data_IF_110035512097
#
_entry.id   IF_110035512097
#
_cell.length_a   1.000
_cell.length_b   1.000
_cell.length_c   1.000
_cell.angle_alpha   90.00
_cell.angle_beta   90.00
_cell.angle_gamma   90.00
#
_symmetry.space_group_name_H-M   'P 1'
#
loop_
_entity.id
_entity.type
_entity.pdbx_description
1 polymer ?
#
# COMPACT_ATOMS: atom_id res chain seq x y z
N UNK A 1 18.18 -26.07 35.25
CA UNK A 1 17.68 -25.09 35.18
C UNK A 1 16.32 -25.56 36.30
N UNK A 2 16.08 -24.54 36.84
CA UNK A 2 14.92 -24.96 38.35
C UNK A 2 13.59 -25.10 37.36
N UNK A 3 13.00 -26.37 37.37
CA UNK A 3 11.53 -26.79 36.98
C UNK A 3 10.44 -25.05 36.89
N UNK A 4 10.81 -24.80 37.91
CA UNK A 4 9.74 -23.61 38.30
C UNK A 4 10.32 -22.41 37.31
N UNK A 5 11.63 -22.20 37.67
CA UNK A 5 11.77 -21.00 36.23
C UNK A 5 11.52 -21.34 35.19
N UNK A 6 11.82 -22.21 34.51
CA UNK A 6 10.82 -22.77 33.21
C UNK A 6 9.77 -22.78 33.08
N UNK A 7 9.10 -23.11 33.97
CA UNK A 7 7.19 -23.01 34.09
C UNK A 7 6.83 -21.93 34.24
N UNK A 8 7.74 -20.51 34.75
CA UNK A 8 7.37 -19.18 34.94
C UNK A 8 7.64 -18.83 33.71
N UNK A 9 9.14 -18.91 33.06
CA UNK A 9 8.94 -18.09 31.89
C UNK A 9 8.09 -18.58 30.60
N UNK A 10 7.75 -19.75 30.57
CA UNK A 10 7.04 -20.71 29.15
C UNK A 10 5.33 -19.61 29.51
N UNK A 11 4.74 -19.78 30.72
CA UNK A 11 3.76 -18.91 31.19
C UNK A 11 3.19 -17.29 30.82
N UNK A 12 4.75 -16.79 31.04
CA UNK A 12 4.65 -15.14 31.02
C UNK A 12 5.11 -14.86 29.29
N UNK A 13 5.86 -15.84 28.36
CA UNK A 13 5.62 -15.47 27.20
C UNK A 13 4.47 -16.01 26.92
N UNK A 14 3.81 -16.94 27.13
CA UNK A 14 2.53 -17.04 27.00
C UNK A 14 1.13 -16.73 26.67
N UNK A 15 1.06 -15.89 28.25
CA UNK A 15 0.33 -14.86 28.38
C UNK A 15 0.40 -13.83 27.37
N UNK A 16 1.77 -13.40 27.75
CA UNK A 16 2.15 -12.01 26.62
C UNK A 16 1.46 -12.45 25.11
N UNK A 17 1.64 -13.25 24.57
CA UNK A 17 1.52 -13.71 23.36
C UNK A 17 0.22 -13.43 23.02
N UNK A 18 -0.62 -13.99 24.16
CA UNK A 18 -2.33 -14.32 24.21
C UNK A 18 -2.95 -12.97 24.59
N UNK A 19 -2.05 -12.30 25.57
CA UNK A 19 -2.50 -10.67 26.05
C UNK A 19 -2.71 -9.62 24.56
N UNK A 20 -1.47 -10.07 23.41
CA UNK A 20 -1.04 -9.53 22.47
C UNK A 20 -2.04 -9.45 21.35
N UNK A 21 -2.36 -11.12 21.43
CA UNK A 21 -3.47 -10.99 20.18
C UNK A 21 -4.63 -10.86 20.39
N UNK A 22 -5.20 -11.32 22.02
CA UNK A 22 -6.44 -11.09 22.15
C UNK A 22 -6.69 -8.87 21.70
N UNK A 23 -5.84 -8.10 22.50
CA UNK A 23 -5.85 -6.19 22.04
C UNK A 23 -5.59 -6.24 20.82
N UNK A 24 -5.10 -6.73 19.91
CA UNK A 24 -5.02 -6.70 18.59
C UNK A 24 -6.04 -7.37 17.63
N UNK A 25 -6.73 -8.35 17.78
CA UNK A 25 -7.93 -8.64 17.68
C UNK A 25 -9.18 -8.03 17.83
N UNK A 26 -9.26 -7.34 19.36
CA UNK A 26 -10.62 -6.95 19.46
C UNK A 26 -10.28 -5.23 19.17
N UNK A 27 -9.18 -5.10 18.25
CA UNK A 27 -9.45 -3.70 17.65
C UNK A 27 -9.44 -3.47 16.23
N UNK A 28 -10.15 -4.61 15.60
CA UNK A 28 -10.72 -4.77 14.69
C UNK A 28 -12.17 -4.78 14.52
N UNK A 29 -13.15 -3.97 14.06
CA UNK A 29 -13.95 -3.96 13.88
C UNK A 29 -15.12 -4.68 13.74
N UNK A 30 -15.01 -6.08 12.90
CA UNK A 30 -15.21 -7.27 12.16
C UNK A 30 -14.92 -8.57 13.88
N UNK A 31 -13.82 -8.33 14.18
CA UNK A 31 -13.90 -9.30 15.04
C UNK A 31 -15.05 -8.90 16.31
N UNK A 32 -16.15 -10.22 16.76
CA UNK A 32 -17.19 -9.96 17.65
C UNK A 32 -16.99 -10.40 19.11
N UNK A 33 -15.81 -11.42 18.46
CA UNK A 33 -15.70 -12.13 19.96
C UNK A 33 -13.76 -12.93 20.08
N UNK A 34 -13.85 -13.37 20.58
CA UNK A 34 -12.72 -13.92 20.47
C UNK A 34 -12.32 -15.85 20.92
N UNK A 35 -12.51 -16.62 19.75
CA UNK A 35 -12.21 -18.14 20.09
C UNK A 35 -11.10 -18.64 20.58
N UNK A 36 -11.40 -19.67 21.75
CA UNK A 36 -10.26 -20.59 22.60
C UNK A 36 -10.15 -21.83 21.69
N UNK A 37 -8.89 -22.28 21.52
CA UNK A 37 -8.56 -22.79 20.96
C UNK A 37 -7.33 -23.76 21.31
N UNK A 38 -7.75 -25.10 21.65
CA UNK A 38 -6.83 -25.77 22.42
C UNK A 38 -5.91 -26.87 21.20
N UNK A 39 -5.25 -27.91 21.37
CA UNK A 39 -4.47 -28.89 20.58
C UNK A 39 -5.68 -30.19 20.44
N UNK A 40 -6.56 -30.51 21.72
CA UNK A 40 -7.37 -31.55 21.89
C UNK A 40 -6.37 -32.63 21.62
N UNK A 41 -5.28 -32.56 22.71
CA UNK A 41 -4.40 -33.72 22.72
C UNK A 41 -4.71 -34.71 23.95
N UNK A 42 -5.13 -35.84 23.74
CA UNK A 42 -5.90 -36.82 25.27
C UNK A 42 -4.30 -37.09 25.96
N UNK A 43 -4.48 -36.75 27.29
CA UNK A 43 -3.40 -36.94 28.32
C UNK A 43 -2.26 -35.73 28.37
N UNK A 44 -2.98 -34.95 27.25
CA UNK A 44 -2.02 -33.88 27.20
C UNK A 44 -3.01 -32.35 27.27
N UNK A 45 -3.84 -32.41 26.81
CA UNK A 45 -4.53 -31.52 27.15
C UNK A 45 -5.63 -31.16 28.54
N UNK A 46 -5.51 -30.27 29.57
CA UNK A 46 -6.22 -30.89 30.57
C UNK A 46 -7.90 -30.49 30.18
N UNK A 47 -8.50 -30.86 31.05
CA UNK A 47 -10.03 -30.84 31.03
C UNK A 47 -10.15 -29.63 30.84
N UNK A 48 -10.51 -28.52 31.13
CA UNK A 48 -10.73 -26.88 31.27
C UNK A 48 -10.09 -26.85 29.69
N UNK A 49 -9.26 -26.71 29.40
CA UNK A 49 -8.68 -26.50 28.52
C UNK A 49 -9.74 -27.23 27.28
N UNK A 50 -10.05 -28.31 27.63
CA UNK A 50 -11.06 -29.00 26.48
C UNK A 50 -12.17 -28.61 26.17
N UNK A 51 -13.16 -28.34 27.17
CA UNK A 51 -14.17 -27.23 27.44
C UNK A 51 -14.60 -26.24 26.82
N UNK A 52 -13.19 -25.44 27.02
CA UNK A 52 -13.29 -24.15 26.32
C UNK A 52 -12.83 -24.27 24.51
N UNK A 53 -12.38 -25.23 24.10
CA UNK A 53 -12.03 -25.07 22.87
C UNK A 53 -13.68 -24.93 22.02
N UNK A 54 -13.17 -24.27 20.86
CA UNK A 54 -14.34 -23.50 20.47
C UNK A 54 -15.20 -22.43 21.09
N UNK A 55 -15.38 -22.24 22.10
CA UNK A 55 -16.12 -21.41 23.02
C UNK A 55 -15.58 -20.05 22.44
N UNK A 56 -16.31 -18.96 22.34
CA UNK A 56 -16.28 -17.99 21.90
C UNK A 56 -16.42 -17.34 23.38
N UNK A 57 -15.75 -16.33 23.10
CA UNK A 57 -15.48 -15.29 24.63
C UNK A 57 -16.16 -13.35 24.50
N UNK A 58 -16.33 -12.81 25.15
CA UNK A 58 -16.30 -11.07 25.13
C UNK A 58 -14.56 -10.97 24.87
N UNK A 59 -14.36 -9.79 23.73
CA UNK A 59 -13.48 -9.04 23.84
C UNK A 59 -12.84 -8.83 24.73
N UNK A 60 -13.65 -8.65 25.57
CA UNK A 60 -12.70 -7.48 27.13
C UNK A 60 -13.31 -8.73 28.09
N UNK A 61 -13.50 -9.85 28.26
CA UNK A 61 -13.38 -10.82 29.24
C UNK A 61 -13.31 -12.07 28.71
N UNK A 62 -11.88 -12.10 27.84
CA UNK A 62 -11.26 -13.23 27.71
C UNK A 62 -9.87 -13.82 28.76
N UNK A 63 -10.18 -15.33 29.29
CA UNK A 63 -9.30 -15.60 30.55
C UNK A 63 -8.19 -15.90 29.40
N UNK A 64 -6.83 -15.54 30.07
CA UNK A 64 -6.21 -16.41 30.00
C UNK A 64 -5.47 -17.72 30.75
N UNK A 65 -4.39 -18.65 29.52
CA UNK A 65 -4.68 -19.99 29.81
C UNK A 65 -3.87 -20.50 31.15
N UNK A 66 -4.23 -21.38 31.57
CA UNK A 66 -3.28 -21.88 32.62
C UNK A 66 -1.45 -21.86 32.84
N UNK A 67 -0.76 -22.15 33.70
CA UNK A 67 0.67 -22.23 33.24
C UNK A 67 1.10 -23.38 33.08
N UNK A 68 1.76 -22.92 32.27
CA UNK A 68 2.46 -24.11 30.78
C UNK A 68 1.35 -24.14 29.91
N UNK A 69 0.31 -23.69 29.95
CA UNK A 69 -1.14 -23.86 28.72
C UNK A 69 -0.44 -23.53 27.74
N UNK A 70 -0.65 -23.82 26.23
CA UNK A 70 -0.24 -23.82 25.01
C UNK A 70 -1.83 -23.18 23.97
N UNK A 71 -2.81 -23.26 24.66
CA UNK A 71 -3.59 -22.80 24.21
C UNK A 71 -3.84 -21.35 23.73
N UNK A 72 -4.33 -21.20 22.10
CA UNK A 72 -4.48 -20.17 21.55
C UNK A 72 -5.51 -19.16 21.16
N UNK A 73 -5.87 -17.79 21.40
CA UNK A 73 -6.59 -17.00 20.74
C UNK A 73 -7.15 -16.75 19.78
N UNK A 74 -8.13 -16.71 19.09
CA UNK A 74 -8.14 -16.66 17.43
C UNK A 74 -9.17 -15.37 17.19
N UNK A 75 -9.25 -14.50 16.46
CA UNK A 75 -10.44 -13.32 16.58
C UNK A 75 -11.25 -14.48 15.70
N UNK A 76 -12.81 -14.46 16.30
CA UNK A 76 -13.99 -14.70 16.19
C UNK A 76 -14.59 -13.47 14.79
N UNK A 77 -15.08 -13.78 13.73
CA UNK A 77 -15.52 -13.07 12.84
C UNK A 77 -17.16 -13.76 12.16
N UNK A 78 -18.21 -13.43 12.80
CA UNK A 78 -19.31 -14.24 12.31
C UNK A 78 -19.36 -14.13 10.94
N UNK A 79 -18.91 -13.10 10.07
CA UNK A 79 -19.45 -12.88 8.64
C UNK A 79 -17.92 -13.57 8.12
N UNK A 80 -18.62 -13.91 6.35
CA UNK A 80 -17.28 -14.52 5.66
C UNK A 80 -17.05 -13.63 4.65
N UNK A 81 -15.76 -14.00 4.85
CA UNK A 81 -14.58 -12.85 3.95
C UNK A 81 -15.15 -11.89 2.61
N UNK A 82 -15.74 -12.87 2.36
CA UNK A 82 -16.38 -11.81 1.08
C UNK A 82 -17.12 -10.90 1.79
N UNK A 83 -18.26 -10.87 2.55
CA UNK A 83 -19.27 -10.15 3.50
C UNK A 83 -18.36 -8.77 3.68
N UNK A 84 -17.46 -9.36 4.32
CA UNK A 84 -16.08 -7.93 5.54
C UNK A 84 -15.84 -7.40 3.58
N UNK A 85 -15.05 -7.82 2.96
CA UNK A 85 -14.87 -7.34 1.66
C UNK A 85 -15.69 -6.40 1.14
N UNK A 86 -17.05 -6.74 1.17
CA UNK A 86 -18.02 -5.96 0.34
C UNK A 86 -18.72 -4.61 1.19
N UNK A 87 -18.46 -5.39 2.75
CA UNK A 87 -18.75 -3.67 3.78
C UNK A 87 -17.62 -3.18 3.47
N UNK A 88 -16.17 -3.33 3.74
CA UNK A 88 -14.97 -2.44 3.20
C UNK A 88 -15.19 -1.89 2.17
N UNK A 89 -15.31 -2.37 0.88
CA UNK A 89 -15.28 -1.58 -0.27
C UNK A 89 -16.85 -0.58 -0.12
N UNK A 90 -18.16 -1.10 0.51
CA UNK A 90 -18.84 0.10 0.13
C UNK A 90 -18.64 1.16 1.23
N UNK A 91 -17.50 0.91 2.31
CA UNK A 91 -17.98 1.94 3.23
C UNK A 91 -16.34 2.65 2.63
N UNK A 92 -15.31 2.33 1.88
CA UNK A 92 -14.42 3.22 1.16
C UNK A 92 -15.29 3.78 -0.02
N UNK A 93 -16.00 3.23 -0.71
CA UNK A 93 -16.92 3.95 -1.42
C UNK A 93 -17.72 4.92 -1.18
N UNK A 94 -18.29 4.95 0.06
CA UNK A 94 -18.99 6.29 1.10
C UNK A 94 -20.19 5.99 1.30
N UNK A 95 -20.20 4.52 1.53
CA UNK A 95 -21.30 3.86 2.49
C UNK A 95 -21.21 4.26 3.95
N UNK A 96 -22.28 3.97 4.36
CA UNK A 96 -22.21 4.93 5.91
C UNK A 96 -21.89 3.17 6.65
N UNK A 97 -21.38 3.29 7.55
CA UNK A 97 -20.72 2.48 8.47
C UNK A 97 -19.90 2.83 9.64
N UNK A 98 -21.06 3.24 10.50
CA UNK A 98 -20.01 3.93 12.09
C UNK A 98 -19.22 3.05 12.54
N UNK A 99 -19.73 1.44 12.81
CA UNK A 99 -18.77 0.80 13.59
C UNK A 99 -16.79 1.61 13.15
N UNK A 100 -17.05 1.06 11.53
CA UNK A 100 -15.75 1.62 10.54
C UNK A 100 -14.92 2.75 10.56
N UNK A 101 -16.43 4.43 10.59
CA UNK A 101 -15.84 5.07 10.91
C UNK A 101 -14.78 5.39 12.49
N UNK A 102 -15.99 4.61 13.63
CA UNK A 102 -15.35 4.77 14.97
C UNK A 102 -13.51 3.99 14.97
N UNK A 103 -13.81 3.30 14.32
CA UNK A 103 -12.45 2.48 14.51
C UNK A 103 -11.41 3.28 13.34
N UNK A 104 -11.51 4.02 12.30
CA UNK A 104 -10.62 4.62 11.74
C UNK A 104 -10.13 5.58 12.14
N UNK A 105 -11.08 6.55 13.03
CA UNK A 105 -10.87 7.66 14.23
C UNK A 105 -9.83 7.28 14.84
N UNK A 106 -10.27 6.11 15.46
CA UNK A 106 -8.65 5.95 16.49
C UNK A 106 -7.64 4.76 15.99
N UNK A 107 -8.10 3.96 15.32
CA UNK A 107 -6.69 3.68 14.73
C UNK A 107 -6.10 3.88 13.02
N UNK A 108 -7.04 4.80 12.37
CA UNK A 108 -6.49 4.55 10.92
C UNK A 108 -5.26 5.66 11.05
N UNK A 109 -5.14 6.63 11.83
CA UNK A 109 -3.71 6.96 12.19
C UNK A 109 -2.26 6.29 12.13
N UNK A 110 -2.42 4.88 12.35
CA UNK A 110 -1.69 3.61 12.42
C UNK A 110 -1.64 3.23 10.59
N UNK A 111 -2.57 2.76 10.19
CA UNK A 111 -2.60 2.48 8.79
C UNK A 111 -2.64 3.58 7.78
N UNK A 112 -2.93 4.81 7.83
CA UNK A 112 -2.15 6.23 6.93
C UNK A 112 -1.09 7.25 7.28
N UNK A 113 -0.66 7.56 6.47
CA UNK A 113 0.75 8.99 7.19
C UNK A 113 0.20 9.63 7.71
N UNK A 114 0.79 10.04 8.99
CA UNK A 114 0.40 10.81 10.23
C UNK A 114 -0.17 12.43 9.10
N UNK A 115 0.21 12.47 8.16
CA UNK A 115 -0.59 13.66 7.63
C UNK A 115 -1.66 13.80 6.14
N UNK A 116 -1.05 11.96 6.05
CA UNK A 116 -2.46 11.83 4.57
C UNK A 116 -3.30 11.35 5.28
N UNK A 117 -3.74 11.35 6.37
CA UNK A 117 -4.78 11.29 7.02
C UNK A 117 -5.85 12.40 6.37
N UNK A 118 -6.18 13.72 6.51
CA UNK A 118 -6.65 14.62 5.91
C UNK A 118 -6.41 14.53 4.20
N UNK A 119 -5.33 14.28 3.81
CA UNK A 119 -5.07 14.35 2.20
C UNK A 119 -6.33 13.32 1.57
N UNK A 120 -5.70 11.77 2.05
CA UNK A 120 -6.38 11.06 1.56
C UNK A 120 -7.53 10.69 2.19
N UNK A 121 -8.27 10.82 3.26
CA UNK A 121 -9.49 11.27 3.34
C UNK A 121 -10.20 11.96 2.88
N UNK A 122 -9.55 13.65 1.81
CA UNK A 122 -10.16 13.83 1.11
C UNK A 122 -9.86 13.46 -0.23
N UNK A 123 -8.83 12.78 -0.83
CA UNK A 123 -8.51 12.18 -1.60
C UNK A 123 -9.82 10.79 -2.09
N UNK A 124 -10.10 10.16 -1.06
CA UNK A 124 -10.99 9.16 -0.86
C UNK A 124 -12.55 9.56 -0.23
N UNK A 125 -12.83 11.09 0.17
CA UNK A 125 -13.99 11.57 -0.27
C UNK A 125 -14.02 12.34 -1.22
N UNK A 126 -13.05 12.56 -2.19
CA UNK A 126 -13.38 13.37 -3.23
C UNK A 126 -13.35 11.99 -4.44
N UNK A 127 -13.05 11.09 -4.05
CA UNK A 127 -13.79 9.16 -5.29
C UNK A 127 -14.50 9.21 -4.30
N UNK A 128 -15.03 9.33 -3.34
CA UNK A 128 -16.67 9.28 -2.90
C UNK A 128 -18.19 10.31 -3.66
N UNK A 129 -17.51 11.42 -4.15
CA UNK A 129 -18.31 12.37 -4.85
C UNK A 129 -17.96 12.48 -6.31
N UNK A 130 -16.75 11.60 -6.98
CA UNK A 130 -16.44 11.35 -7.94
C UNK A 130 -17.22 11.10 -8.88
N UNK A 131 -18.49 11.27 -9.53
CA UNK A 131 -18.53 11.21 -11.19
C UNK A 131 -16.92 10.75 -11.61
N UNK A 132 -17.25 9.48 -12.41
CA UNK A 132 -15.79 8.93 -12.92
C UNK A 132 -15.75 10.34 -14.07
N UNK A 133 -14.43 11.27 -14.00
CA UNK A 133 -13.91 12.34 -14.39
C UNK A 133 -13.96 12.12 -15.81
N UNK A 134 -14.99 13.05 -16.38
CA UNK A 134 -15.58 12.89 -17.83
C UNK A 134 -14.45 12.38 -18.39
N UNK A 135 -14.92 11.17 -19.40
CA UNK A 135 -13.77 11.15 -20.29
C UNK A 135 -13.94 12.21 -21.36
N UNK A 136 -13.06 13.07 -21.46
CA UNK A 136 -13.18 13.90 -22.16
C UNK A 136 -12.30 13.29 -23.36
N UNK A 137 -12.78 12.12 -24.39
CA UNK A 137 -11.97 11.60 -25.65
C UNK A 137 -12.17 12.55 -26.45
N UNK A 138 -11.08 13.40 -25.96
CA UNK A 138 -10.70 13.84 -27.42
C UNK A 138 -9.86 13.12 -27.65
N UNK A 139 -9.77 11.73 -28.66
CA UNK A 139 -8.70 11.02 -29.44
C UNK A 139 -7.79 11.74 -29.96
N UNK A 140 -6.68 12.42 -29.44
CA UNK A 140 -5.86 12.73 -30.30
C UNK A 140 -5.35 11.07 -31.20
N UNK A 141 -5.06 11.14 -32.29
CA UNK A 141 -4.47 10.21 -32.72
C UNK A 141 -3.13 9.50 -32.59
N UNK A 142 -2.55 8.73 -31.74
CA UNK A 142 -1.37 8.23 -31.27
C UNK A 142 -0.82 7.79 -32.78
N UNK A 143 -0.12 8.66 -33.88
CA UNK A 143 0.22 7.78 -35.19
C UNK A 143 1.44 6.95 -35.46
N UNK A 144 1.26 6.16 -36.18
CA UNK A 144 2.53 4.64 -36.35
C UNK A 144 4.15 4.57 -35.71
N UNK A 145 4.40 6.22 -35.99
CA UNK A 145 5.39 6.18 -35.19
C UNK A 145 5.35 6.38 -33.84
N UNK A 146 4.75 6.89 -32.97
CA UNK A 146 4.22 7.17 -31.62
C UNK A 146 3.97 6.22 -31.20
N UNK A 147 2.92 5.22 -31.81
CA UNK A 147 2.78 4.08 -31.00
C UNK A 147 3.84 3.30 -31.29
N UNK A 148 4.65 2.89 -31.97
CA UNK A 148 5.88 1.98 -32.08
C UNK A 148 6.89 2.53 -30.92
N UNK A 149 7.02 4.05 -30.59
CA UNK A 149 7.89 4.10 -29.37
C UNK A 149 7.25 3.80 -28.05
N UNK A 150 5.90 3.95 -27.97
CA UNK A 150 4.94 3.91 -27.09
C UNK A 150 5.30 2.14 -26.72
N UNK A 151 5.20 1.42 -27.58
CA UNK A 151 4.99 -0.55 -27.47
C UNK A 151 6.57 -0.45 -27.16
N UNK A 152 7.86 0.04 -27.62
CA UNK A 152 8.95 -0.25 -27.62
C UNK A 152 9.34 -0.13 -25.92
N UNK A 153 8.80 1.07 -25.13
CA UNK A 153 8.81 1.47 -24.25
C UNK A 153 8.28 0.70 -22.93
N UNK A 154 7.21 0.11 -23.33
CA UNK A 154 6.22 -0.67 -22.79
C UNK A 154 6.65 -2.08 -22.70
N UNK A 155 8.23 -2.15 -23.27
CA UNK A 155 8.80 -3.53 -23.36
C UNK A 155 9.82 -3.90 -22.38
N UNK A 156 10.69 -4.88 -21.97
CA UNK A 156 12.11 -4.73 -21.32
C UNK A 156 12.95 -3.40 -21.80
N UNK A 157 12.94 -2.57 -22.81
CA UNK A 157 13.73 -1.34 -22.98
C UNK A 157 13.42 -0.34 -22.17
N UNK A 158 12.47 -0.38 -21.34
CA UNK A 158 12.28 0.03 -20.45
C UNK A 158 13.20 0.53 -19.11
N UNK A 159 13.79 -0.36 -18.75
CA UNK A 159 14.90 -0.60 -17.89
C UNK A 159 16.10 0.41 -18.53
N UNK A 160 16.44 0.18 -19.40
CA UNK A 160 17.93 0.62 -19.96
C UNK A 160 17.65 1.56 -20.53
N UNK A 161 16.16 2.27 -21.15
CA UNK A 161 16.51 3.74 -21.01
C UNK A 161 15.66 4.54 -19.73
N UNK A 162 15.31 4.41 -19.01
CA UNK A 162 15.36 4.84 -17.77
C UNK A 162 16.51 5.13 -16.84
N UNK A 163 17.48 3.62 -16.74
CA UNK A 163 18.76 3.41 -16.47
C UNK A 163 19.53 4.49 -17.15
N UNK A 164 19.60 4.84 -18.29
CA UNK A 164 20.71 5.48 -19.32
C UNK A 164 20.25 7.22 -18.80
N UNK A 165 18.24 7.42 -18.56
CA UNK A 165 18.48 8.71 -18.70
C UNK A 165 18.71 9.34 -16.67
N UNK A 166 18.68 7.64 -15.81
CA UNK A 166 18.74 8.70 -14.43
C UNK A 166 20.21 9.03 -13.97
N UNK A 167 21.09 7.97 -14.70
CA UNK A 167 22.46 7.78 -14.63
C UNK A 167 23.14 9.24 -15.59
N UNK A 168 22.43 9.53 -16.42
CA UNK A 168 22.74 10.38 -17.46
C UNK A 168 24.51 9.72 -18.10
N UNK A 169 24.23 8.54 -18.36
CA UNK A 169 25.19 7.67 -19.02
C UNK A 169 25.05 7.97 -20.40
N UNK A 170 24.32 8.19 -21.12
CA UNK A 170 24.11 8.34 -22.56
C UNK A 170 23.24 7.67 -23.07
N UNK A 171 22.18 7.72 -24.12
CA UNK A 171 20.81 6.72 -25.15
C UNK A 171 21.98 6.82 -26.23
N UNK A 172 22.28 5.05 -26.72
CA UNK A 172 22.47 4.69 -28.28
C UNK A 172 21.25 5.24 -28.63
N UNK A 173 21.95 5.45 -30.38
CA UNK A 173 20.91 5.99 -31.46
C UNK A 173 19.40 5.72 -31.29
N UNK A 174 18.81 4.49 -31.32
CA UNK A 174 17.89 3.80 -31.40
C UNK A 174 17.15 4.37 -29.90
N UNK A 175 17.84 3.88 -28.61
CA UNK A 175 16.90 4.58 -28.17
C UNK A 175 16.44 5.78 -27.94
N UNK A 176 17.26 6.81 -28.49
CA UNK A 176 16.92 8.53 -28.28
C UNK A 176 16.01 8.49 -29.32
N UNK A 177 15.59 7.54 -30.56
CA UNK A 177 14.54 7.91 -31.23
C UNK A 177 13.26 7.10 -30.63
N UNK A 178 13.80 6.27 -29.77
CA UNK A 178 12.44 5.74 -28.66
C UNK A 178 11.82 6.76 -27.88
N UNK A 179 12.68 7.42 -27.18
CA UNK A 179 12.31 8.20 -26.47
C UNK A 179 12.07 10.13 -26.81
N UNK A 180 12.20 10.33 -28.15
CA UNK A 180 12.08 11.50 -28.77
C UNK A 180 10.39 11.12 -29.21
N UNK A 181 9.62 9.73 -30.03
CA UNK A 181 8.91 9.02 -30.23
C UNK A 181 7.58 9.02 -29.21
N UNK A 182 8.41 8.70 -28.06
CA UNK A 182 7.37 8.63 -26.62
C UNK A 182 7.31 10.29 -26.09
N UNK A 183 8.28 10.78 -25.93
CA UNK A 183 8.16 12.44 -25.56
C UNK A 183 6.94 12.95 -26.15
N UNK A 184 7.25 12.91 -27.96
CA UNK A 184 5.64 13.43 -28.75
C UNK A 184 4.45 12.59 -28.64
N UNK A 185 4.63 11.23 -28.23
CA UNK A 185 3.86 10.39 -27.94
C UNK A 185 2.81 10.64 -26.64
N UNK A 186 3.75 10.83 -25.47
CA UNK A 186 3.02 11.50 -24.26
C UNK A 186 2.31 12.66 -24.37
N UNK A 187 3.35 13.73 -24.99
CA UNK A 187 2.49 15.52 -25.66
C UNK A 187 0.97 15.07 -25.51
N UNK A 188 0.56 13.80 -26.60
CA UNK A 188 -1.01 14.29 -27.18
C UNK A 188 -1.92 12.98 -26.43
N UNK A 189 -1.25 12.83 -25.33
CA UNK A 189 -2.42 11.80 -24.55
C UNK A 189 -2.54 12.37 -23.44
N UNK A 190 -4.04 12.47 -23.16
CA UNK A 190 -4.89 13.21 -21.74
C UNK A 190 -4.07 13.18 -20.70
N UNK A 191 -3.96 14.17 -19.82
CA UNK A 191 -3.35 13.76 -18.68
C UNK A 191 -4.54 13.09 -17.28
N UNK A 192 -4.18 12.84 -16.51
CA UNK A 192 -4.67 11.79 -15.57
C UNK A 192 -5.05 12.57 -14.09
N UNK A 193 -6.14 13.06 -14.02
CA UNK A 193 -6.63 13.53 -12.65
C UNK A 193 -6.95 12.84 -11.31
N UNK A 194 -6.22 12.46 -10.54
CA UNK A 194 -6.59 11.87 -9.15
C UNK A 194 -5.03 11.22 -8.46
N UNK A 195 -5.46 10.45 -7.61
CA UNK A 195 -4.12 9.67 -6.32
C UNK A 195 -3.37 8.80 -7.47
N UNK A 196 -1.93 8.61 -7.51
CA UNK A 196 -1.10 7.61 -8.09
C UNK A 196 -0.41 6.83 -7.20
N UNK A 197 -0.06 5.39 -7.18
CA UNK A 197 1.04 4.67 -6.55
C UNK A 197 2.25 4.63 -6.82
N UNK A 198 3.37 4.08 -6.53
CA UNK A 198 4.18 2.73 -7.23
C UNK A 198 5.26 2.44 -6.16
N UNK A 199 5.22 1.10 -6.38
CA UNK A 199 6.26 0.11 -5.44
C UNK A 199 7.88 0.31 -5.83
N UNK A 200 8.68 0.25 -5.17
CA UNK A 200 10.20 -0.33 -5.34
C UNK A 200 10.30 -1.46 -4.55
N UNK A 201 11.48 -1.97 -5.01
CA UNK A 201 12.04 -3.57 -4.53
C UNK A 201 13.56 -2.79 -4.73
N UNK A 202 14.41 -3.52 -3.93
CA UNK A 202 15.72 -3.35 -3.10
C UNK A 202 16.10 -4.47 -3.01
N UNK A 203 17.40 -5.09 -3.96
CA UNK A 203 17.82 -5.97 -3.44
C UNK A 203 18.47 -6.14 -1.72
N UNK A 204 18.58 -5.29 -1.50
CA UNK A 204 20.07 -5.45 -0.25
C UNK A 204 19.54 -4.56 0.53
N UNK A 205 19.51 -4.24 1.54
CA UNK A 205 19.46 -3.02 2.71
C UNK A 205 20.40 -2.00 2.26
N UNK A 206 21.91 -2.14 2.06
CA UNK A 206 22.44 -0.51 1.40
C UNK A 206 21.97 0.31 0.31
N UNK A 207 21.40 -0.67 -0.42
CA UNK A 207 20.78 0.06 -1.90
C UNK A 207 19.27 0.58 -1.10
N UNK A 208 18.95 0.10 -0.31
CA UNK A 208 17.58 1.14 0.38
C UNK A 208 18.18 1.99 1.13
N UNK A 209 19.03 2.18 2.16
CA UNK A 209 19.30 3.02 2.85
C UNK A 209 19.62 4.35 1.83
N UNK A 210 21.20 3.46 1.12
CA UNK A 210 21.42 4.70 0.06
C UNK A 210 20.36 5.66 -0.74
N UNK A 211 19.51 5.13 -1.09
CA UNK A 211 18.54 5.44 -1.76
C UNK A 211 17.11 6.94 -0.84
N UNK A 212 17.05 5.70 -0.06
CA UNK A 212 15.68 7.06 1.35
C UNK A 212 16.98 8.23 1.64
N UNK A 213 18.29 8.17 1.74
CA UNK A 213 19.35 9.28 2.37
C UNK A 213 19.28 10.60 0.83
N UNK A 214 18.66 10.23 -0.17
CA UNK A 214 18.60 11.15 -1.35
C UNK A 214 17.05 12.28 -1.23
N UNK A 215 16.37 11.42 0.55
CA UNK A 215 14.96 11.98 0.15
C UNK A 215 14.81 12.61 1.54
N UNK A 216 14.61 14.44 1.27
CA UNK A 216 14.08 15.23 2.34
C UNK A 216 12.52 15.55 2.30
N UNK A 217 11.95 15.46 3.18
CA UNK A 217 10.80 16.43 3.45
C UNK A 217 10.78 17.94 3.07
N UNK A 218 9.95 18.53 2.65
CA UNK A 218 10.16 20.04 1.42
C UNK A 218 10.94 20.00 0.13
N UNK A 219 12.13 18.70 0.04
CA UNK A 219 12.57 18.71 -1.33
C UNK A 219 12.04 18.99 -2.47
N UNK A 220 12.83 19.24 -3.33
CA UNK A 220 12.17 19.06 -4.81
C UNK A 220 13.29 17.85 -5.29
N UNK A 221 12.58 16.84 -6.22
CA UNK A 221 13.28 15.83 -6.97
C UNK A 221 12.49 15.98 -8.02
N UNK A 222 13.82 15.81 -8.75
CA UNK A 222 13.67 15.84 -10.89
C UNK A 222 13.46 14.43 -10.62
N UNK A 223 12.76 13.74 -11.28
CA UNK A 223 12.65 12.48 -12.24
C UNK A 223 13.30 12.71 -13.14
N UNK A 224 14.75 12.79 -13.93
CA UNK A 224 15.46 12.82 -15.28
C UNK A 224 14.65 11.50 -16.38
N UNK A 225 14.45 10.49 -15.41
CA UNK A 225 13.68 8.96 -16.35
C UNK A 225 12.01 9.27 -16.51
N UNK A 226 11.78 8.90 -17.37
CA UNK A 226 10.00 8.93 -17.47
C UNK A 226 9.59 8.39 -15.91
N UNK A 227 8.81 8.58 -14.98
CA UNK A 227 8.46 7.66 -13.79
C UNK A 227 6.71 6.89 -14.03
N UNK A 228 7.09 5.72 -14.08
CA UNK A 228 5.87 5.21 -14.32
C UNK A 228 4.81 5.00 -12.63
N UNK A 229 3.60 5.27 -12.71
CA UNK A 229 2.76 5.18 -11.86
C UNK A 229 1.56 3.91 -12.35
N UNK A 230 0.81 3.46 -11.11
CA UNK A 230 -0.64 3.31 -11.46
C UNK A 230 -1.46 4.08 -10.48
N UNK A 231 -2.65 3.76 -11.38
CA UNK A 231 -4.08 4.85 -10.73
C UNK A 231 -4.65 3.05 -10.13
N UNK A 232 -4.34 1.90 -10.29
CA UNK A 232 -5.19 1.12 -9.77
C UNK A 232 -4.36 0.96 -8.12
N UNK A 233 -4.60 -0.56 -7.63
CA UNK A 233 -4.40 -1.15 -6.63
C UNK A 233 -2.46 -0.91 -6.50
N UNK A 234 -1.81 -1.37 -5.16
CA UNK A 234 -0.88 -0.91 -5.21
C UNK A 234 0.10 -2.34 -5.67
N UNK A 235 1.09 -2.24 -7.07
CA UNK A 235 1.16 -3.58 -7.96
C UNK A 235 2.10 -4.11 -7.54
N UNK A 236 3.10 -3.92 -6.20
CA UNK A 236 3.70 -4.53 -5.67
C UNK A 236 3.71 -4.12 -3.82
N UNK A 237 2.67 -4.86 -3.41
CA UNK A 237 2.89 -4.73 -2.19
C UNK A 237 3.98 -5.34 -1.35
N UNK A 238 5.00 -5.67 -1.74
CA UNK A 238 5.82 -6.27 -1.09
C UNK A 238 7.77 -5.25 -1.10
N UNK A 239 7.28 -4.46 -2.12
CA UNK A 239 8.54 -3.28 -2.14
C UNK A 239 8.44 -2.62 -0.94
N UNK A 240 9.70 -2.63 -0.96
CA UNK A 240 10.00 -1.65 0.88
C UNK A 240 9.87 0.08 0.59
N UNK A 241 9.99 0.57 -0.49
CA UNK A 241 9.47 1.93 -0.86
C UNK A 241 8.05 1.74 -1.48
N UNK A 242 6.94 2.30 -1.20
CA UNK A 242 5.69 3.16 -2.13
C UNK A 242 5.76 4.33 -1.85
N UNK A 243 5.66 4.72 -3.48
CA UNK A 243 5.40 6.47 -3.50
C UNK A 243 4.00 6.56 -3.35
N UNK A 244 3.46 7.15 -3.17
CA UNK A 244 2.27 8.28 -3.53
C UNK A 244 2.40 9.65 -3.62
N UNK A 245 1.62 9.73 -5.07
CA UNK A 245 1.73 11.00 -5.74
C UNK A 245 0.06 11.49 -5.66
N UNK A 246 -0.02 12.60 -4.84
CA UNK A 246 -1.53 13.61 -4.67
C UNK A 246 -1.92 14.12 -5.87
N UNK A 247 -3.17 14.10 -6.19
CA UNK A 247 -3.73 15.23 -7.14
C UNK A 247 -2.99 15.10 -8.17
N UNK A 248 -2.30 13.73 -8.83
CA UNK A 248 -1.88 14.50 -10.31
C UNK A 248 -2.89 14.87 -10.90
N UNK A 249 -1.78 15.54 -12.06
CA UNK A 249 -2.46 16.71 -12.87
C UNK A 249 -1.53 16.97 -14.64
N UNK A 250 -0.87 15.81 -14.55
CA UNK A 250 0.75 15.64 -15.53
C UNK A 250 0.91 14.70 -16.05
N UNK A 251 0.46 13.55 -14.91
CA UNK A 251 0.65 12.01 -15.56
C UNK A 251 -0.44 11.97 -16.86
N UNK A 252 0.29 11.00 -17.24
CA UNK A 252 -0.07 11.06 -19.06
C UNK A 252 -0.68 9.26 -19.15
N UNK A 253 -2.42 9.37 -19.39
CA UNK A 253 -3.07 7.85 -18.89
C UNK A 253 -2.59 6.99 -19.90
N UNK A 254 -2.03 6.14 -19.95
CA UNK A 254 -1.49 5.34 -20.76
C UNK A 254 -1.87 3.74 -20.58
N UNK A 255 -3.20 3.76 -19.50
CA UNK A 255 -3.80 2.37 -18.74
C UNK A 255 -4.19 2.00 -19.91
N UNK A 256 -5.13 2.42 -21.21
CA UNK A 256 -5.66 1.45 -22.71
C UNK A 256 -4.56 0.78 -23.60
N UNK A 257 -2.94 0.83 -22.92
CA UNK A 257 -1.68 0.73 -23.85
C UNK A 257 -1.17 -0.42 -22.84
N UNK A 258 -1.27 -0.18 -21.27
CA UNK A 258 -0.96 -1.10 -20.68
C UNK A 258 -2.32 -1.37 -19.32
N UNK A 259 -3.05 -1.76 -19.66
CA UNK A 259 -4.54 -2.12 -19.19
C UNK A 259 -3.93 -3.20 -17.50
N UNK A 260 -3.01 -3.89 -17.46
CA UNK A 260 -2.64 -4.56 -16.28
C UNK A 260 -2.29 -4.14 -14.75
N UNK A 261 -1.41 -3.12 -15.72
CA UNK A 261 -0.24 -1.66 -14.74
C UNK A 261 -1.52 -0.98 -14.33
N UNK A 262 -2.58 -0.77 -15.10
CA UNK A 262 -3.46 0.26 -15.30
C UNK A 262 -2.54 2.34 -14.84
N UNK A 263 -1.64 1.94 -15.87
CA UNK A 263 -0.11 2.83 -15.89
C UNK A 263 -0.59 4.35 -16.42
N UNK A 264 -0.04 4.79 -15.57
CA UNK A 264 -0.55 6.64 -15.51
C UNK A 264 1.46 6.90 -15.94
N UNK A 265 1.97 7.19 -16.71
CA UNK A 265 3.37 7.71 -17.14
C UNK A 265 4.37 9.00 -17.20
N UNK A 266 4.64 9.56 -16.17
CA UNK A 266 5.28 11.04 -16.26
C UNK A 266 6.40 11.12 -17.03
N UNK A 267 6.15 12.37 -18.12
CA UNK A 267 7.35 12.64 -19.09
C UNK A 267 8.63 12.70 -18.24
N UNK A 268 9.50 12.40 -18.79
CA UNK A 268 10.94 12.57 -18.20
C UNK A 268 11.10 14.31 -17.86
N UNK A 269 11.70 14.36 -16.89
CA UNK A 269 11.89 15.28 -16.14
C UNK A 269 11.10 16.28 -14.98
N UNK A 270 9.65 15.37 -14.88
CA UNK A 270 8.99 15.59 -13.78
C UNK A 270 9.62 15.97 -12.64
N UNK A 271 8.85 17.28 -12.06
CA UNK A 271 9.11 17.61 -10.15
C UNK A 271 8.27 17.32 -9.62
N UNK A 272 8.85 17.01 -8.19
CA UNK A 272 8.16 16.65 -7.45
C UNK A 272 8.42 17.11 -6.00
N UNK A 273 7.94 17.77 -5.51
CA UNK A 273 8.15 17.65 -3.89
C UNK A 273 7.94 16.81 -2.85
N UNK A 274 8.59 16.12 -1.85
CA UNK A 274 8.73 15.46 -1.08
C UNK A 274 8.13 16.39 0.21
N UNK A 275 6.76 15.44 0.23
CA UNK A 275 5.57 16.57 1.54
C UNK A 275 5.76 14.97 2.78
N UNK A 276 6.00 13.80 2.79
CA UNK A 276 6.36 13.29 3.95
C UNK A 276 6.54 12.02 3.25
N UNK A 277 7.72 11.46 4.24
CA UNK A 277 8.22 10.55 4.46
C UNK A 277 8.31 9.48 5.82
N UNK A 278 7.39 8.88 5.92
CA UNK A 278 7.37 7.81 6.83
C UNK A 278 8.01 6.46 6.52
N UNK A 279 8.55 5.69 8.01
CA UNK A 279 8.26 3.99 8.14
C UNK A 279 7.81 3.69 8.49
N UNK A 280 7.03 2.46 8.31
CA UNK A 280 6.12 1.90 8.76
C UNK A 280 6.05 0.50 8.29
N UNK A 281 6.21 -0.62 9.56
CA UNK A 281 6.35 -2.00 9.12
C UNK A 281 7.72 -3.01 8.31
N UNK A 282 8.85 -1.80 8.49
CA UNK A 282 9.96 -1.87 7.59
C UNK A 282 9.55 -1.43 6.34
N UNK A 283 8.64 -0.26 6.02
CA UNK A 283 8.50 -0.08 4.50
C UNK A 283 8.69 1.82 4.45
N UNK A 284 9.34 1.92 3.61
CA UNK A 284 9.00 3.39 3.55
C UNK A 284 8.22 3.90 2.33
N UNK A 285 7.31 4.82 3.12
CA UNK A 285 6.17 5.62 2.40
C UNK A 285 6.35 7.14 2.14
N UNK A 286 6.31 7.58 1.06
CA UNK A 286 7.05 8.68 0.36
C UNK A 286 6.02 9.49 -0.45
N UNK A 287 5.26 10.71 0.09
CA UNK A 287 4.08 11.30 -0.24
C UNK A 287 4.84 11.97 -1.43
N UNK A 288 4.54 12.35 -2.40
CA UNK A 288 5.03 13.30 -3.42
C UNK A 288 3.65 14.10 -3.77
N UNK A 289 3.85 15.61 -4.20
CA UNK A 289 3.38 16.35 -4.74
C UNK A 289 3.72 16.89 -6.10
N UNK A 290 3.41 17.14 -7.09
CA UNK A 290 3.62 17.56 -8.38
C UNK A 290 4.23 19.29 -8.30
N UNK A 291 5.29 19.13 -8.07
CA UNK A 291 5.83 20.57 -8.40
C UNK A 291 5.90 21.46 -9.75
N UNK A 292 5.06 22.74 -9.86
CA UNK A 292 4.79 23.61 -11.15
C UNK A 292 6.11 24.67 -11.21
N UNK A 293 7.05 24.95 -10.14
CA UNK A 293 7.60 25.93 -10.29
C UNK A 293 6.87 26.92 -8.84
N UNK A 294 7.68 28.01 -8.41
CA UNK A 294 7.05 29.20 -7.70
C UNK A 294 6.27 29.93 -8.78
N UNK A 295 4.54 30.06 -9.08
CA UNK A 295 4.51 31.45 -9.64
C UNK A 295 4.83 32.66 -9.29
#
# INVERSE_FOLDING_TARGET
VDYNAMRLARTSINHAYQTASIKSSSMNPFVEGIEWWSAQIHGRTCELCFERHGQIFPKDDVPLDHPSGLCTMLPYIPKNLDTVADELKSWIDGGDNPALDDWYKDYGKYFAFKNLGDSYNKGFKDIKTGKPAGQNTRESPVNGKDKYSLNKYLSSESYTINEGLRNRTGLNKEQMNIVNGLDTALSKMPNYEGNLNRSLYFETDDKLEKFIKDYEVGAIKTFEQYFSTTKGDIYNPDGQVQYFVLNSKQGKDISKYNPEEQEVLYPRGSKFEVKEIEMLNNKYYILLEEYHGEQ
#
